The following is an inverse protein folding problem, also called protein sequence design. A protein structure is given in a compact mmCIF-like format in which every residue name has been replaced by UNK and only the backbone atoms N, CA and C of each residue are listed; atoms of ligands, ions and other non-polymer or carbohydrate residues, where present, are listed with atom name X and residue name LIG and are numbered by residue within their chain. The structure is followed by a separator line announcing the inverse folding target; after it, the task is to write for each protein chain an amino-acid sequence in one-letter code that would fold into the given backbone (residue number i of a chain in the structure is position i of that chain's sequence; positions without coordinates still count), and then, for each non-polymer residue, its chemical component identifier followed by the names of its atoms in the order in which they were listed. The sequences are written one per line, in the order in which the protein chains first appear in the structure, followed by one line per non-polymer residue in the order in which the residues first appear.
data_IF_744635837770
#
_entry.id   IF_744635837770
#
_cell.length_a   1.000
_cell.length_b   1.000
_cell.length_c   1.000
_cell.angle_alpha   90.00
_cell.angle_beta   90.00
_cell.angle_gamma   90.00
#
_symmetry.space_group_name_H-M   'P 1'
#
loop_
_entity.id
_entity.type
_entity.pdbx_description
1 polymer ?
#
# COMPACT_ATOMS: atom_id res chain seq x y z
N UNK A 1 -15.73 -32.63 -17.94
CA UNK A 1 -15.86 -32.09 -16.94
C UNK A 1 -16.40 -30.55 -16.56
N UNK A 2 -16.74 -30.45 -15.59
CA UNK A 2 -17.33 -29.23 -15.20
C UNK A 2 -15.97 -28.50 -14.58
N UNK A 3 -15.84 -27.30 -14.33
CA UNK A 3 -14.53 -25.95 -14.29
C UNK A 3 -14.38 -26.66 -12.57
N UNK A 4 -13.17 -27.25 -12.45
CA UNK A 4 -13.15 -26.61 -10.71
C UNK A 4 -13.35 -25.21 -9.94
N UNK A 5 -14.11 -25.88 -8.92
CA UNK A 5 -15.08 -23.86 -8.78
C UNK A 5 -14.15 -23.23 -7.75
N UNK A 6 -12.25 -23.76 -7.34
CA UNK A 6 -11.79 -22.62 -6.65
C UNK A 6 -10.76 -21.86 -7.80
N UNK A 7 -11.23 -22.40 -9.13
CA UNK A 7 -10.35 -21.10 -10.07
C UNK A 7 -10.43 -20.17 -9.89
N UNK A 8 -11.22 -18.90 -10.02
CA UNK A 8 -11.52 -18.02 -9.56
C UNK A 8 -11.06 -17.23 -8.40
N UNK A 9 -10.63 -18.20 -7.42
CA UNK A 9 -9.80 -17.80 -6.26
C UNK A 9 -7.89 -18.11 -6.75
N UNK A 10 -8.01 -18.66 -7.36
CA UNK A 10 -6.25 -18.77 -7.66
C UNK A 10 -6.50 -17.31 -9.17
N UNK A 11 -6.76 -17.55 -9.73
CA UNK A 11 -7.01 -16.29 -10.96
C UNK A 11 -6.98 -15.06 -10.03
N UNK A 12 -7.95 -14.84 -9.22
CA UNK A 12 -7.58 -14.02 -8.02
C UNK A 12 -6.08 -12.87 -7.62
N UNK A 13 -5.65 -14.49 -7.22
CA UNK A 13 -4.39 -14.65 -6.54
C UNK A 13 -3.57 -14.25 -7.15
N UNK A 14 -3.19 -15.13 -8.39
CA UNK A 14 -2.21 -14.29 -9.40
C UNK A 14 -2.01 -13.11 -9.76
N UNK A 15 -3.23 -12.79 -10.22
CA UNK A 15 -3.47 -11.30 -10.59
C UNK A 15 -3.19 -10.12 -9.35
N UNK A 16 -3.92 -9.84 -8.28
CA UNK A 16 -3.47 -9.59 -7.34
C UNK A 16 -1.74 -9.29 -6.69
N UNK A 17 -1.31 -10.53 -6.68
CA UNK A 17 0.16 -10.85 -6.14
C UNK A 17 1.20 -9.91 -7.23
N UNK A 18 0.79 -10.49 -8.24
CA UNK A 18 1.09 -9.86 -9.92
C UNK A 18 1.75 -7.91 -9.59
N UNK A 19 0.44 -7.89 -8.87
CA UNK A 19 0.39 -6.04 -8.97
C UNK A 19 0.79 -5.66 -7.85
N UNK A 20 0.96 -6.47 -6.66
CA UNK A 20 1.40 -6.60 -5.02
C UNK A 20 3.29 -6.30 -5.86
N UNK A 21 3.54 -7.23 -6.13
CA UNK A 21 5.27 -6.95 -6.67
C UNK A 21 5.27 -5.93 -7.24
N UNK A 22 4.49 -5.42 -8.31
CA UNK A 22 4.81 -4.23 -9.00
C UNK A 22 4.96 -2.87 -8.13
N UNK A 23 3.72 -3.14 -7.36
CA UNK A 23 3.74 -1.86 -6.39
C UNK A 23 4.68 -1.46 -5.44
N UNK A 24 4.96 -2.81 -4.29
CA UNK A 24 5.76 -3.16 -3.65
C UNK A 24 7.70 -3.07 -4.21
N UNK A 25 7.64 -3.49 -5.22
CA UNK A 25 9.06 -3.42 -6.41
C UNK A 25 9.34 -1.68 -6.37
N UNK A 26 8.40 -1.05 -6.86
CA UNK A 26 8.26 0.65 -7.25
C UNK A 26 8.69 1.21 -6.04
N UNK A 27 7.97 0.69 -4.84
CA UNK A 27 7.90 1.56 -3.84
C UNK A 27 9.78 1.11 -2.88
N UNK A 28 10.10 0.01 -2.96
CA UNK A 28 11.45 0.08 -3.17
C UNK A 28 12.47 0.55 -3.58
N UNK A 29 12.06 0.85 -4.53
CA UNK A 29 13.21 1.28 -5.66
C UNK A 29 13.19 2.97 -5.37
N UNK A 30 12.15 3.70 -4.72
CA UNK A 30 11.99 4.84 -4.29
C UNK A 30 12.42 5.59 -3.17
N UNK A 31 11.95 4.47 -2.17
CA UNK A 31 12.57 4.82 -0.58
C UNK A 31 14.40 4.86 -0.70
N UNK A 32 14.31 5.91 0.39
CA UNK A 32 15.80 6.18 1.12
C UNK A 32 15.96 5.54 2.67
N UNK A 33 14.77 5.22 2.79
CA UNK A 33 14.97 4.11 3.92
C UNK A 33 15.79 2.84 4.00
N UNK A 34 16.42 2.69 4.36
CA UNK A 34 17.03 0.74 4.35
C UNK A 34 16.76 -0.09 4.52
N UNK A 35 16.00 -0.06 6.06
CA UNK A 35 15.14 -1.30 6.42
C UNK A 35 13.87 -1.19 6.24
N UNK A 36 13.00 0.17 6.04
CA UNK A 36 11.44 -0.58 4.61
C UNK A 36 12.03 -0.80 3.40
N UNK A 37 13.35 -0.57 2.81
CA UNK A 37 13.20 -1.36 1.47
C UNK A 37 13.65 -2.53 1.35
N UNK A 38 14.55 -3.27 2.93
CA UNK A 38 15.12 -4.27 2.72
C UNK A 38 13.15 -5.11 2.97
N UNK A 39 12.81 -4.67 3.81
CA UNK A 39 11.51 -5.45 3.99
C UNK A 39 10.33 -5.75 2.65
N UNK A 40 10.01 -3.99 1.73
CA UNK A 40 9.43 -3.59 0.94
C UNK A 40 10.24 -5.27 -0.44
N UNK A 41 11.26 -4.98 -0.45
CA UNK A 41 12.32 -6.14 -1.61
C UNK A 41 11.65 -7.13 -0.64
N UNK A 42 12.01 -7.88 -0.11
CA UNK A 42 11.64 -9.09 0.73
C UNK A 42 10.30 -9.25 0.11
N UNK A 43 9.08 -8.36 0.50
CA UNK A 43 7.90 -9.06 0.55
C UNK A 43 7.48 -9.25 -1.00
N UNK A 44 8.10 -8.21 -1.68
CA UNK A 44 7.96 -7.92 -3.08
C UNK A 44 8.62 -9.52 -4.30
N UNK A 45 9.50 -9.73 -3.55
CA UNK A 45 10.15 -11.18 -3.91
C UNK A 45 9.22 -12.16 -3.91
N UNK A 46 8.31 -12.29 -2.45
CA UNK A 46 7.47 -13.35 -2.58
C UNK A 46 6.02 -13.11 -3.06
N UNK A 47 5.99 -11.83 -3.51
CA UNK A 47 4.13 -11.37 -4.34
C UNK A 47 4.61 -12.48 -5.55
N UNK A 48 5.83 -11.79 -6.17
CA UNK A 48 6.32 -12.57 -7.85
C UNK A 48 6.15 -13.80 -7.65
N UNK A 49 6.79 -14.63 -6.62
CA UNK A 49 6.98 -15.96 -6.55
C UNK A 49 5.47 -16.50 -6.34
N UNK A 50 4.47 -15.82 -5.52
CA UNK A 50 3.35 -16.39 -5.28
C UNK A 50 2.51 -15.53 -6.83
N UNK A 51 2.27 -15.25 -7.27
CA UNK A 51 2.18 -14.86 -8.76
C UNK A 51 2.26 -15.97 -9.58
N UNK A 52 3.65 -16.36 -10.00
CA UNK A 52 3.95 -17.11 -10.22
C UNK A 52 3.89 -18.78 -10.44
N UNK A 53 3.65 -18.80 -9.22
CA UNK A 53 3.29 -19.87 -8.38
C UNK A 53 1.60 -20.76 -8.91
N UNK A 54 0.91 -19.64 -8.55
CA UNK A 54 -0.71 -19.82 -8.73
C UNK A 54 -1.13 -19.73 -10.41
N UNK A 55 -0.16 -18.73 -11.48
CA UNK A 55 -0.20 -18.99 -12.49
C UNK A 55 0.00 -20.19 -13.25
N UNK A 56 1.51 -21.17 -12.84
CA UNK A 56 1.87 -22.19 -13.10
C UNK A 56 0.66 -22.99 -12.70
N UNK A 57 0.10 -22.85 -11.46
CA UNK A 57 -1.47 -23.83 -11.13
C UNK A 57 -2.28 -24.00 -12.01
N UNK A 58 -2.88 -22.88 -12.48
CA UNK A 58 -3.83 -22.35 -13.23
C UNK A 58 -3.58 -22.92 -14.68
N UNK A 59 -2.25 -23.48 -15.06
CA UNK A 59 -1.93 -23.62 -16.35
C UNK A 59 -1.99 -25.20 -16.15
N UNK A 60 -1.37 -25.56 -15.09
CA UNK A 60 -1.09 -27.32 -14.89
C UNK A 60 -3.07 -28.23 -14.79
N UNK A 61 -3.51 -27.06 -14.27
CA UNK A 61 -5.56 -27.20 -14.58
C UNK A 61 -5.67 -26.95 -16.07
N UNK A 62 -5.58 -26.39 -16.73
CA UNK A 62 -5.72 -26.37 -18.24
C UNK A 62 -6.26 -25.07 -18.25
N UNK A 63 -6.33 -23.97 -17.25
CA UNK A 63 -6.48 -22.80 -17.22
C UNK A 63 -5.38 -21.49 -17.28
N UNK A 64 -5.65 -20.67 -18.32
CA UNK A 64 -4.87 -19.13 -18.39
C UNK A 64 -4.89 -18.30 -16.98
N UNK A 65 -4.40 -17.51 -16.73
CA UNK A 65 -4.07 -16.09 -15.63
C UNK A 65 -5.16 -15.16 -16.51
N UNK A 66 -6.22 -14.40 -15.86
CA UNK A 66 -7.33 -13.65 -17.31
C UNK A 66 -7.55 -12.55 -16.22
N UNK A 67 -6.76 -11.20 -16.54
CA UNK A 67 -7.09 -10.69 -15.47
C UNK A 67 -8.00 -9.84 -15.22
N UNK A 68 -9.15 -10.26 -16.46
CA UNK A 68 -10.47 -9.24 -16.37
C UNK A 68 -11.70 -9.73 -15.84
N UNK A 69 -10.98 -11.13 -15.47
CA UNK A 69 -12.11 -11.92 -14.61
C UNK A 69 -11.97 -11.95 -13.27
N UNK A 70 -10.59 -11.62 -12.72
CA UNK A 70 -10.21 -11.95 -11.73
C UNK A 70 -10.61 -10.72 -10.66
N UNK A 71 -10.84 -10.52 -8.93
CA UNK A 71 -11.54 -9.87 -8.58
C UNK A 71 -9.99 -9.25 -8.17
N UNK A 72 -10.53 -7.67 -8.18
CA UNK A 72 -9.34 -6.49 -8.14
C UNK A 72 -9.82 -6.16 -6.63
N UNK A 73 -8.78 -6.41 -6.01
CA UNK A 73 -8.19 -5.87 -4.34
C UNK A 73 -7.52 -4.39 -4.40
N UNK A 74 -7.06 -3.96 -5.62
CA UNK A 74 -6.44 -2.72 -5.65
C UNK A 74 -8.03 -2.20 -6.85
N UNK A 75 -8.53 -1.31 -6.14
CA UNK A 75 -9.48 0.00 -7.12
C UNK A 75 -8.84 0.88 -7.94
N UNK A 76 -7.71 1.19 -7.28
CA UNK A 76 -7.33 2.89 -8.13
C UNK A 76 -5.63 2.40 -8.24
N UNK A 77 -4.96 1.03 -8.95
CA UNK A 77 -4.06 0.57 -8.45
C UNK A 77 -2.61 1.62 -9.78
N UNK A 78 -3.01 1.96 -10.56
CA UNK A 78 -2.09 3.10 -11.08
C UNK A 78 -2.11 4.33 -10.21
N UNK A 79 -2.94 5.17 -9.51
CA UNK A 79 -2.46 6.03 -8.89
C UNK A 79 -2.16 5.44 -7.42
N UNK A 80 -2.00 4.31 -6.98
CA UNK A 80 -1.36 3.85 -5.90
C UNK A 80 0.16 3.45 -6.50
N UNK A 81 0.38 3.25 -7.93
CA UNK A 81 1.63 2.85 -8.11
C UNK A 81 2.58 4.42 -9.04
N UNK A 82 1.75 5.24 -9.04
CA UNK A 82 2.25 6.46 -9.12
C UNK A 82 2.37 6.82 -7.87
N UNK A 83 1.86 6.94 -6.76
CA UNK A 83 2.05 7.23 -5.34
C UNK A 83 3.70 6.92 -4.93
N UNK A 84 3.78 5.26 -5.36
CA UNK A 84 4.35 4.31 -4.77
C UNK A 84 6.10 4.87 -5.45
N UNK A 85 5.83 5.65 -6.52
CA UNK A 85 7.21 6.04 -7.66
C UNK A 85 7.33 7.25 -6.98
N UNK A 86 6.16 7.87 -6.45
CA UNK A 86 6.96 9.54 -6.29
C UNK A 86 7.75 10.04 -5.42
N UNK A 87 8.34 11.13 -5.05
CA UNK A 87 8.99 11.60 -3.98
C UNK A 87 8.08 12.36 -2.64
N UNK A 88 6.96 11.53 -2.77
CA UNK A 88 5.92 11.63 -1.64
C UNK A 88 6.63 10.77 -0.41
N UNK A 89 6.78 11.24 1.30
CA UNK A 89 7.43 10.80 1.83
C UNK A 89 6.70 9.09 2.09
N UNK A 90 7.71 8.34 2.95
CA UNK A 90 7.10 6.74 3.36
C UNK A 90 6.06 6.78 3.81
N UNK A 91 6.10 7.86 4.91
CA UNK A 91 4.68 7.91 6.34
C UNK A 91 3.42 8.04 5.62
N UNK A 92 3.56 9.21 4.48
CA UNK A 92 2.62 9.61 3.78
C UNK A 92 2.33 8.35 2.74
N UNK A 93 3.14 7.74 2.31
CA UNK A 93 2.91 6.41 1.29
C UNK A 93 2.14 5.82 2.35
N UNK A 94 2.63 5.26 3.36
CA UNK A 94 1.63 4.33 4.81
C UNK A 94 0.44 4.46 4.69
N UNK A 95 0.44 5.89 4.84
CA UNK A 95 -0.83 6.47 4.64
C UNK A 95 -1.92 6.31 3.77
N UNK A 96 -1.58 6.94 2.46
CA UNK A 96 -2.53 6.39 1.52
C UNK A 96 -2.90 5.39 1.10
N UNK A 97 -1.42 3.82 1.37
CA UNK A 97 -1.70 2.61 1.14
C UNK A 97 -1.99 1.90 1.86
N UNK A 98 -2.70 2.29 3.19
CA UNK A 98 -3.30 1.14 4.53
C UNK A 98 -4.47 1.93 4.70
N UNK A 99 -4.99 3.54 3.86
CA UNK A 99 -6.22 4.12 4.09
C UNK A 99 -7.62 2.52 4.06
N UNK A 100 -7.75 2.31 5.38
CA UNK A 100 -9.41 1.47 5.41
C UNK A 100 -9.15 0.43 6.62
N UNK A 101 -7.69 0.46 6.60
CA UNK A 101 -6.85 -0.72 7.20
C UNK A 101 -7.14 -0.14 9.26
N UNK A 102 -7.06 0.82 9.55
CA UNK A 102 -7.38 1.33 10.82
C UNK A 102 -8.50 1.85 11.16
N UNK A 103 -8.96 1.60 10.51
CA UNK A 103 -10.92 1.90 10.85
C UNK A 103 -12.02 0.83 11.02
N UNK A 104 -11.13 -0.52 11.23
CA UNK A 104 -12.70 -1.56 11.30
C UNK A 104 -11.77 -2.73 12.38
N UNK A 105 -12.31 -2.51 13.62
CA UNK A 105 -12.20 -3.47 14.61
C UNK A 105 -11.36 -4.68 14.56
N UNK A 106 -11.82 -5.76 14.84
CA UNK A 106 -11.11 -7.01 14.66
C UNK A 106 -11.43 -7.36 13.37
N UNK A 107 -10.57 -7.39 12.21
CA UNK A 107 -10.07 -7.58 11.14
C UNK A 107 -10.91 -9.04 10.93
N UNK A 108 -11.24 -9.75 10.40
CA UNK A 108 -11.25 -10.73 9.83
C UNK A 108 -10.41 -11.67 9.27
N UNK A 109 -9.85 -12.74 9.61
CA UNK A 109 -8.76 -13.11 8.34
C UNK A 109 -9.57 -12.78 7.33
N UNK A 110 -8.72 -12.90 6.50
CA UNK A 110 -8.99 -12.66 4.55
C UNK A 110 -9.08 -14.15 4.34
N UNK A 111 -7.89 -15.11 4.71
CA UNK A 111 -8.05 -16.37 4.60
C UNK A 111 -8.84 -17.28 4.79
N UNK A 112 -9.64 -17.01 6.31
CA UNK A 112 -10.60 -17.82 6.46
C UNK A 112 -11.42 -18.72 5.63
N UNK A 113 -11.88 -17.84 4.42
CA UNK A 113 -12.83 -18.99 3.84
C UNK A 113 -12.12 -19.47 2.70
N UNK A 114 -10.75 -19.87 2.20
CA UNK A 114 -9.50 -20.61 1.24
C UNK A 114 -10.02 -21.72 0.94
N UNK A 115 -10.44 -22.91 2.52
CA UNK A 115 -10.33 -23.98 2.48
C UNK A 115 -12.06 -24.49 2.41
N UNK A 116 -12.57 -23.18 2.36
CA UNK A 116 -14.37 -23.64 1.71
C UNK A 116 -14.99 -24.65 1.47
N UNK A 117 -14.17 -24.93 -0.34
CA UNK A 117 -14.18 -25.62 -0.90
C UNK A 117 -13.56 -26.92 -0.59
N UNK A 118 -14.99 -27.71 -1.57
CA UNK A 118 -13.91 -29.61 -0.49
C UNK A 118 -13.06 -30.12 -1.76
N UNK A 119 -13.42 -29.50 -2.94
CA UNK A 119 -13.12 -30.17 -4.15
C UNK A 119 -11.86 -29.74 -4.54
N UNK A 120 -11.28 -28.93 -3.80
CA UNK A 120 -9.55 -28.51 -4.00
C UNK A 120 -8.83 -29.87 -4.11
N UNK A 121 -7.86 -29.73 -4.91
CA UNK A 121 -7.10 -30.95 -4.54
C UNK A 121 -5.97 -30.83 -4.06
N UNK A 122 -5.19 -31.78 -3.41
CA UNK A 122 -4.08 -31.86 -2.27
C UNK A 122 -3.31 -30.74 -2.91
N UNK A 123 -2.74 -30.82 -4.22
CA UNK A 123 -1.86 -29.66 -4.69
C UNK A 123 -2.28 -28.30 -4.52
N UNK A 124 -3.18 -27.71 -4.44
CA UNK A 124 -3.70 -26.85 -4.66
C UNK A 124 -3.75 -26.54 -3.04
N UNK A 125 -4.15 -27.75 -2.04
CA UNK A 125 -4.19 -27.31 -0.52
C UNK A 125 -3.28 -26.97 -0.43
N UNK A 126 -1.92 -27.53 -0.87
CA UNK A 126 -0.75 -27.20 -0.29
C UNK A 126 -0.11 -25.86 -0.54
N UNK A 127 -0.31 -25.32 -2.26
CA UNK A 127 -0.07 -24.12 -2.36
C UNK A 127 -0.76 -23.22 -1.49
N UNK A 128 -2.40 -23.30 -1.35
CA UNK A 128 -3.21 -22.14 -0.45
C UNK A 128 -2.64 -22.11 0.64
N UNK A 129 -1.99 -23.10 1.35
CA UNK A 129 -1.65 -23.65 2.64
C UNK A 129 -0.60 -22.76 2.73
N UNK A 130 0.97 -23.09 2.12
CA UNK A 130 1.90 -22.09 1.94
C UNK A 130 1.87 -20.65 2.18
N UNK A 131 1.03 -20.63 0.48
CA UNK A 131 0.89 -18.89 0.61
C UNK A 131 -0.47 -18.04 1.87
N UNK A 132 -1.14 -19.02 2.05
CA UNK A 132 -1.47 -18.95 3.63
C UNK A 132 -0.32 -17.64 4.86
N UNK A 133 0.36 -18.95 4.77
CA UNK A 133 1.16 -19.01 6.17
C UNK A 133 2.52 -17.96 5.90
N UNK A 134 2.59 -18.01 4.40
CA UNK A 134 3.32 -17.01 3.79
C UNK A 134 2.78 -15.26 4.16
N UNK A 135 1.95 -15.35 3.70
CA UNK A 135 0.94 -13.76 3.78
C UNK A 135 1.00 -13.24 5.07
N UNK A 136 0.60 -13.90 6.16
CA UNK A 136 0.63 -13.73 7.55
C UNK A 136 2.12 -13.40 7.93
N UNK A 137 3.16 -13.93 7.21
CA UNK A 137 4.38 -13.11 7.60
C UNK A 137 4.66 -11.89 7.02
N UNK A 138 4.21 -12.05 5.37
CA UNK A 138 4.60 -10.21 4.94
C UNK A 138 4.17 -9.37 5.59
N UNK A 139 2.36 -9.49 5.86
CA UNK A 139 1.35 -8.71 6.78
C UNK A 139 2.08 -7.93 7.93
N UNK A 140 2.81 -9.17 8.83
CA UNK A 140 3.61 -8.66 10.22
C UNK A 140 4.84 -7.84 9.72
N UNK A 141 5.91 -8.32 8.44
CA UNK A 141 6.62 -7.68 8.52
C UNK A 141 6.65 -6.06 7.95
N UNK A 142 5.93 -6.61 7.10
CA UNK A 142 5.72 -4.91 6.56
C UNK A 142 4.91 -3.70 7.34
N UNK A 143 3.66 -4.27 8.24
CA UNK A 143 3.41 -3.44 9.41
C UNK A 143 4.10 -2.97 10.46
N UNK A 144 5.05 -3.91 10.47
CA UNK A 144 6.39 -4.00 11.89
C UNK A 144 6.92 -1.88 11.10
N UNK A 145 7.62 -2.35 9.95
CA UNK A 145 8.15 -0.81 9.28
C UNK A 145 7.41 0.15 9.01
N UNK A 146 5.84 -0.01 8.93
CA UNK A 146 4.94 0.97 8.71
C UNK A 146 4.50 1.63 9.85
N UNK A 147 4.30 0.62 11.03
CA UNK A 147 4.41 1.81 12.48
C UNK A 147 5.78 2.32 12.44
N UNK A 148 6.98 1.76 12.08
CA UNK A 148 8.12 2.43 12.24
C UNK A 148 8.06 3.63 11.77
N UNK A 149 8.02 3.83 10.69
CA UNK A 149 8.52 4.93 9.74
C UNK A 149 7.24 5.85 9.90
N UNK A 150 6.10 5.74 10.38
CA UNK A 150 4.76 6.73 10.82
C UNK A 150 5.14 7.46 12.23
N UNK A 151 5.80 6.80 13.24
CA UNK A 151 6.66 7.25 14.15
C UNK A 151 7.68 7.87 13.81
N UNK A 152 8.29 7.50 13.00
CA UNK A 152 9.18 8.68 12.99
C UNK A 152 8.79 9.86 11.92
N UNK A 153 7.63 9.57 11.31
CA UNK A 153 7.42 10.89 10.40
C UNK A 153 7.03 11.58 11.47
N UNK A 154 6.22 11.25 12.69
CA UNK A 154 5.72 12.18 13.88
C UNK A 154 6.21 12.64 14.75
N UNK A 155 7.55 12.23 14.76
CA UNK A 155 8.76 12.63 15.74
C UNK A 155 9.15 13.97 14.76
N UNK A 156 9.53 13.71 13.90
CA UNK A 156 10.32 14.81 13.06
C UNK A 156 9.03 16.01 13.00
N UNK A 157 7.78 15.97 12.85
CA UNK A 157 7.29 16.96 12.87
C UNK A 157 7.46 18.19 13.61
N UNK A 158 8.50 18.79 14.10
CA UNK A 158 8.77 19.74 14.59
C UNK A 158 9.12 21.53 14.11
N UNK A 159 8.69 21.10 12.45
CA UNK A 159 8.91 22.33 11.82
C UNK A 159 7.86 22.67 11.45
N UNK A 160 6.65 22.39 11.24
CA UNK A 160 5.11 22.29 11.24
C UNK A 160 5.01 23.68 12.22
N UNK A 161 4.95 23.52 13.24
CA UNK A 161 4.88 24.69 14.39
C UNK A 161 5.49 26.13 14.19
N UNK A 162 7.10 26.06 13.69
CA UNK A 162 7.59 26.82 13.50
C UNK A 162 7.56 27.42 11.90
N UNK A 163 6.87 26.45 11.34
CA UNK A 163 6.44 27.43 9.64
C UNK A 163 5.36 27.65 10.02
N UNK A 164 4.63 27.64 10.65
CA UNK A 164 3.24 28.39 11.35
C UNK A 164 3.19 29.51 11.84
N UNK A 165 3.96 29.58 12.67
CA UNK A 165 4.74 30.84 13.36
C UNK A 165 5.19 31.56 12.80
N UNK A 166 6.21 30.83 11.72
CA UNK A 166 7.05 32.36 10.34
C UNK A 166 5.29 32.47 9.36
N UNK A 167 4.75 31.71 9.42
CA UNK A 167 3.75 32.37 8.48
C UNK A 167 2.58 33.69 9.00
N UNK A 168 2.67 33.20 10.58
CA UNK A 168 1.66 34.20 11.13
C UNK A 168 2.66 35.45 11.08
N UNK A 169 3.84 35.55 11.79
CA UNK A 169 4.98 36.64 11.69
C UNK A 169 4.26 37.25 10.33
N UNK A 170 5.38 36.61 8.93
CA UNK A 170 4.51 37.23 7.98
C UNK A 170 3.53 37.81 7.45
N UNK A 171 2.19 37.44 8.39
CA UNK A 171 0.51 37.79 8.41
C UNK A 171 0.93 39.31 8.65
N UNK A 172 1.52 39.30 10.26
CA UNK A 172 1.23 40.22 10.87
C UNK A 172 1.93 41.40 10.29
N UNK A 173 3.07 41.08 9.83
CA UNK A 173 4.04 42.25 9.01
C UNK A 173 3.46 42.71 7.80
N UNK A 174 2.47 42.04 6.75
CA UNK A 174 1.46 42.49 5.96
C UNK A 174 0.50 43.51 6.44
N UNK A 175 -0.17 42.89 7.78
CA UNK A 175 -1.10 43.65 7.70
C UNK A 175 -0.60 45.12 8.78
N UNK A 176 0.80 45.07 9.55
CA UNK A 176 1.04 46.34 9.67
C UNK A 176 1.73 47.33 8.86
N UNK A 177 2.40 46.78 7.67
CA UNK A 177 2.07 47.88 6.10
C UNK A 177 1.51 48.14 5.76
N UNK A 178 0.18 47.27 5.32
CA UNK A 178 -1.53 47.61 4.98
C UNK A 178 -1.80 48.82 6.16
N UNK A 179 -1.69 49.00 7.36
CA UNK A 179 -1.93 50.24 7.93
C UNK A 179 -1.36 51.19 8.00
N UNK A 180 -0.05 51.03 7.50
CA UNK A 180 0.96 52.50 7.14
C UNK A 180 0.49 53.23 6.24
N UNK A 181 0.29 52.40 5.25
CA UNK A 181 -0.31 52.46 3.72
C UNK A 181 -1.93 53.63 3.62
N UNK A 182 -2.57 52.57 4.58
CA UNK A 182 -3.83 53.24 4.55
C UNK A 182 -3.94 54.51 5.36
N UNK A 183 -2.47 54.57 6.20
CA UNK A 183 -2.58 56.58 7.31
C UNK A 183 -1.98 57.36 5.85
N UNK A 184 -1.02 56.74 5.24
CA UNK A 184 -0.03 57.38 4.63
C UNK A 184 -1.47 58.15 3.20
N UNK A 185 -1.94 56.92 2.67
CA UNK A 185 -3.04 57.72 1.73
C UNK A 185 -4.27 58.63 2.39
N UNK A 186 -4.69 58.40 3.68
CA UNK A 186 -5.35 59.09 4.60
C UNK A 186 -4.83 60.70 4.60
N UNK A 187 -3.17 60.69 4.80
CA UNK A 187 -2.47 62.22 5.49
C UNK A 187 -2.53 62.82 3.89
N UNK A 188 -2.83 61.98 2.65
CA UNK A 188 -2.68 62.79 1.75
C UNK A 188 -3.51 63.24 0.78
N UNK A 189 -4.62 63.14 1.28
CA UNK A 189 -5.96 64.16 1.11
C UNK A 189 -6.42 64.94 2.32
#
# INVERSE_FOLDING_TARGET
MSAPTFLPLLNSIAVNEAKGQKLLGAWAAATQDADLKAALTFVSIREGEHAMAFAKRMCELGHAVDEASAYQVFKNFDDLLACACSDTTDAEKVEMLTRGDSEQGERKDPFRNFFKDPSIDPQTGALLGRFIAEERDSGRRLKAEYDRVRAEGRGTSKPAMDEIASLKACVSSLEAELKSLRKMIAAGR
#
